data_IF_673561958672
#
_entry.id   IF_673561958672
#
_cell.length_a   1.000
_cell.length_b   1.000
_cell.length_c   1.000
_cell.angle_alpha   90.00
_cell.angle_beta   90.00
_cell.angle_gamma   90.00
#
_symmetry.space_group_name_H-M   'P 1'
#
loop_
_entity.id
_entity.type
_entity.pdbx_description
1 polymer ?
#
# COMPACT_ATOMS: atom_id res chain seq x y z
N UNK A 1 -3.62 -8.17 -4.31
CA UNK A 1 -2.95 -9.27 -3.36
C UNK A 1 -3.98 -10.64 -3.22
N UNK A 2 -5.00 -10.76 -3.98
CA UNK A 2 -5.43 -12.10 -3.85
C UNK A 2 -4.52 -13.07 -4.85
N UNK A 3 -4.00 -12.78 -6.12
CA UNK A 3 -3.67 -12.79 -7.41
C UNK A 3 -1.48 -13.18 -7.15
N UNK A 4 -1.30 -12.68 -6.29
CA UNK A 4 0.04 -12.24 -5.25
C UNK A 4 0.06 -13.41 -4.36
N UNK A 5 -0.65 -13.86 -3.87
CA UNK A 5 -0.70 -14.49 -2.33
C UNK A 5 -1.43 -16.32 -2.93
N UNK A 6 -2.01 -15.73 -4.57
CA UNK A 6 -2.25 -17.33 -5.33
C UNK A 6 -0.97 -17.42 -5.82
N UNK A 7 -0.24 -16.94 -6.68
CA UNK A 7 1.27 -17.13 -7.02
C UNK A 7 2.08 -17.51 -6.41
N UNK A 8 2.07 -17.07 -5.03
CA UNK A 8 3.52 -17.44 -4.32
C UNK A 8 2.84 -18.67 -3.41
N UNK A 9 1.48 -19.28 -2.92
CA UNK A 9 0.85 -20.39 -2.44
C UNK A 9 1.59 -21.26 -3.60
N UNK A 10 1.38 -21.39 -4.97
CA UNK A 10 1.93 -22.59 -5.71
C UNK A 10 3.18 -22.75 -5.40
N UNK A 11 4.43 -21.69 -5.67
CA UNK A 11 5.56 -21.74 -5.29
C UNK A 11 5.65 -22.67 -3.95
N UNK A 12 5.07 -22.06 -3.27
CA UNK A 12 5.25 -22.79 -1.98
C UNK A 12 5.11 -24.37 -1.43
N UNK A 13 3.68 -24.82 -2.35
CA UNK A 13 3.49 -25.78 -2.43
C UNK A 13 4.23 -26.94 -3.47
N UNK A 14 4.58 -26.71 -4.52
CA UNK A 14 5.70 -27.01 -4.95
C UNK A 14 6.97 -27.53 -4.61
N UNK A 15 7.55 -26.06 -4.10
CA UNK A 15 8.54 -26.49 -3.10
C UNK A 15 8.44 -27.20 -2.05
N UNK A 16 7.86 -27.25 -1.21
CA UNK A 16 7.22 -28.15 -0.33
C UNK A 16 7.00 -29.64 -0.49
N UNK A 17 6.70 -29.88 -1.60
CA UNK A 17 6.56 -31.38 -2.42
C UNK A 17 8.32 -31.41 -2.73
N UNK A 18 8.95 -30.68 -3.64
CA UNK A 18 10.43 -30.92 -3.63
C UNK A 18 11.28 -30.99 -2.63
N UNK A 19 10.82 -30.95 -0.93
CA UNK A 19 11.53 -30.79 -0.26
C UNK A 19 12.52 -29.72 -0.34
N UNK A 20 12.55 -28.70 -1.02
CA UNK A 20 13.70 -27.59 -1.08
C UNK A 20 13.31 -26.31 -0.47
N UNK A 21 12.14 -25.89 -0.29
CA UNK A 21 11.21 -24.86 0.64
C UNK A 21 12.29 -23.96 0.98
N UNK A 22 13.04 -24.68 2.05
CA UNK A 22 13.68 -23.41 3.12
C UNK A 22 14.63 -22.76 1.96
N UNK A 23 15.49 -23.93 1.01
CA UNK A 23 16.62 -22.87 0.41
C UNK A 23 15.86 -22.17 -0.65
N UNK A 24 14.81 -22.39 -1.43
CA UNK A 24 14.10 -21.14 -2.18
C UNK A 24 13.38 -20.15 -1.60
N UNK A 25 12.96 -20.03 -0.66
CA UNK A 25 12.59 -18.94 -0.09
C UNK A 25 13.36 -17.98 0.74
N UNK A 26 14.30 -18.52 0.83
CA UNK A 26 16.07 -17.82 1.57
C UNK A 26 16.76 -17.58 0.18
N UNK A 27 16.44 -17.54 -1.07
CA UNK A 27 17.28 -17.71 -2.14
C UNK A 27 17.19 -15.73 -2.66
N UNK A 28 18.30 -15.39 -2.55
CA UNK A 28 18.34 -14.47 -3.35
C UNK A 28 19.45 -14.23 -4.30
N UNK A 29 19.32 -14.91 -5.85
CA UNK A 29 20.19 -14.69 -6.58
C UNK A 29 20.36 -13.11 -7.10
N UNK A 30 21.77 -12.87 -7.78
CA UNK A 30 22.02 -11.66 -8.27
C UNK A 30 21.75 -11.52 -9.70
N UNK A 31 20.43 -12.39 -10.44
CA UNK A 31 20.48 -12.12 -11.70
C UNK A 31 18.66 -12.62 -11.92
N UNK A 32 17.82 -11.59 -12.37
CA UNK A 32 16.49 -12.68 -12.83
C UNK A 32 15.75 -12.05 -11.63
N UNK A 33 14.71 -13.21 -11.25
CA UNK A 33 13.59 -13.19 -10.25
C UNK A 33 14.44 -13.86 -9.24
N UNK A 34 14.05 -12.55 -7.85
CA UNK A 34 14.76 -12.94 -6.45
C UNK A 34 14.16 -13.41 -5.40
N UNK A 35 13.57 -14.66 -5.15
CA UNK A 35 12.64 -15.05 -3.96
C UNK A 35 12.95 -14.63 -3.08
N UNK A 36 13.41 -14.27 -2.41
CA UNK A 36 13.87 -13.74 -0.84
C UNK A 36 13.01 -12.05 -0.67
N UNK A 37 13.22 -11.46 -1.64
CA UNK A 37 12.77 -10.04 -1.55
C UNK A 37 10.97 -9.72 -2.28
N UNK A 38 10.68 -11.06 -3.18
CA UNK A 38 9.24 -11.82 -2.90
C UNK A 38 8.80 -11.84 -2.08
N UNK A 39 8.98 -13.12 -1.09
CA UNK A 39 8.61 -13.20 0.25
C UNK A 39 8.18 -11.62 1.25
N UNK A 40 9.20 -10.51 1.50
CA UNK A 40 9.14 -9.68 2.10
C UNK A 40 7.96 -9.13 1.70
N UNK A 41 7.97 -8.20 0.43
CA UNK A 41 6.98 -7.93 -0.72
C UNK A 41 5.34 -8.61 -0.23
N UNK A 42 5.94 -9.68 -0.44
CA UNK A 42 3.79 -10.57 -0.14
C UNK A 42 3.83 -10.70 1.41
N UNK A 43 4.64 -10.51 1.92
CA UNK A 43 4.32 -10.03 4.07
C UNK A 43 3.96 -8.83 4.13
N UNK A 44 4.82 -8.24 3.14
CA UNK A 44 4.01 -6.47 3.37
C UNK A 44 2.84 -5.87 2.97
N UNK A 45 2.45 -6.95 1.61
CA UNK A 45 1.17 -7.04 0.99
C UNK A 45 -0.30 -7.60 1.46
N UNK A 46 0.41 -8.86 2.46
CA UNK A 46 -0.74 -9.11 3.08
C UNK A 46 -0.87 -8.34 4.35
N UNK A 47 -0.06 -7.79 5.09
CA UNK A 47 -0.12 -7.13 6.09
C UNK A 47 -1.46 -5.81 5.73
N UNK A 48 -0.89 -5.33 5.35
CA UNK A 48 -1.65 -4.12 4.43
C UNK A 48 -3.04 -4.40 3.92
N UNK A 49 -2.90 -6.04 3.33
CA UNK A 49 -4.75 -5.89 2.84
C UNK A 49 -5.59 -6.42 3.77
N UNK A 50 -5.04 -6.81 4.67
CA UNK A 50 -5.91 -8.13 6.44
C UNK A 50 -6.41 -6.54 7.08
N UNK A 51 -5.29 -5.10 7.34
CA UNK A 51 -5.70 -4.16 8.01
C UNK A 51 -6.55 -3.53 7.32
N UNK A 52 -6.79 -3.47 5.79
CA UNK A 52 -7.65 -2.44 4.68
C UNK A 52 -8.99 -3.19 5.32
N UNK A 53 -9.04 -4.35 5.70
CA UNK A 53 -10.44 -5.07 5.70
C UNK A 53 -11.73 -4.35 6.32
N UNK A 54 -12.70 -4.28 6.15
CA UNK A 54 -13.92 -3.34 7.13
C UNK A 54 -14.09 -3.16 7.98
N UNK A 55 -14.02 -4.61 8.92
CA UNK A 55 -14.19 -4.63 10.27
C UNK A 55 -12.97 -4.33 10.63
N UNK A 56 -11.74 -4.41 10.36
CA UNK A 56 -10.25 -3.37 11.09
C UNK A 56 -10.18 -1.86 10.48
N UNK A 57 -10.19 -1.90 9.35
CA UNK A 57 -10.14 -0.08 9.28
C UNK A 57 -11.26 0.86 9.78
N UNK A 58 -12.23 -0.04 10.01
CA UNK A 58 -13.79 0.87 10.90
C UNK A 58 -13.57 1.26 11.68
N UNK A 59 -12.67 0.04 12.25
CA UNK A 59 -12.60 -0.12 14.57
C UNK A 59 -11.64 0.76 14.44
N UNK A 60 -10.81 0.30 13.76
CA UNK A 60 -8.90 0.42 14.30
C UNK A 60 -8.23 1.77 12.94
N UNK A 61 -8.96 2.14 12.71
CA UNK A 61 -8.36 3.72 11.58
C UNK A 61 -6.72 3.94 11.36
N UNK A 62 -6.36 3.98 12.69
CA UNK A 62 -5.02 4.35 12.89
C UNK A 62 -3.70 2.91 12.62
N UNK A 63 -4.50 2.25 12.79
CA UNK A 63 -4.00 0.51 12.47
C UNK A 63 -3.44 0.58 11.07
N UNK A 64 -5.12 0.72 10.43
CA UNK A 64 -4.37 0.86 8.91
C UNK A 64 -4.10 1.75 8.42
N UNK A 65 -3.90 2.61 8.59
CA UNK A 65 -3.49 3.90 8.49
C UNK A 65 -2.09 3.62 8.00
N UNK A 66 -1.39 3.34 9.49
CA UNK A 66 0.05 3.39 9.50
C UNK A 66 0.84 2.24 9.39
N UNK A 67 -0.12 0.60 8.98
CA UNK A 67 0.35 -0.41 8.49
C UNK A 67 0.28 -0.18 6.75
N UNK A 68 -0.96 0.74 6.05
CA UNK A 68 -0.48 0.65 4.77
C UNK A 68 0.45 1.59 3.77
N UNK A 69 1.14 2.27 4.75
CA UNK A 69 2.02 3.39 4.74
C UNK A 69 3.87 1.86 4.08
N UNK A 70 3.36 0.48 4.08
CA UNK A 70 3.88 -0.86 3.82
C UNK A 70 4.11 -0.56 2.41
N UNK A 71 3.10 0.01 1.44
CA UNK A 71 3.31 -0.32 0.48
C UNK A 71 4.54 0.48 -0.30
N UNK A 72 5.26 1.42 0.25
CA UNK A 72 6.73 1.54 0.16
C UNK A 72 7.85 0.39 0.07
N UNK A 73 7.89 -0.39 0.83
CA UNK A 73 8.53 -1.78 1.61
C UNK A 73 7.92 -2.44 0.66
N UNK A 74 6.21 -3.02 0.32
CA UNK A 74 6.17 -3.37 -0.98
C UNK A 74 6.39 -3.40 -2.32
N UNK A 75 6.66 -2.27 -2.65
CA UNK A 75 7.05 -1.55 -4.08
C UNK A 75 8.32 -1.76 -4.09
N UNK A 76 9.81 -1.67 -3.61
CA UNK A 76 10.73 -1.43 -3.06
C UNK A 76 11.27 -2.37 -3.12
N UNK A 77 10.39 -3.84 -2.67
CA UNK A 77 11.04 -5.10 -2.61
C UNK A 77 10.24 -5.96 -3.97
N UNK A 78 8.96 -5.70 -4.57
CA UNK A 78 8.94 -5.77 -5.68
C UNK A 78 9.33 -5.95 -6.66
N UNK A 79 10.21 -4.64 -6.83
CA UNK A 79 11.36 -4.13 -7.54
C UNK A 79 12.59 -5.13 -7.60
N UNK A 80 12.87 -5.44 -6.39
CA UNK A 80 14.08 -6.56 -5.95
C UNK A 80 13.90 -7.83 -6.63
N UNK A 81 11.95 -7.92 -6.68
CA UNK A 81 11.81 -9.44 -6.79
C UNK A 81 11.36 -9.49 -8.33
N UNK A 82 11.29 -8.75 -8.88
CA UNK A 82 10.51 -9.44 -10.48
C UNK A 82 11.67 -9.25 -11.26
N UNK A 83 12.50 -8.01 -11.38
CA UNK A 83 14.01 -7.55 -12.19
C UNK A 83 13.20 -6.43 -13.28
N UNK A 84 14.06 -6.00 -13.50
CA UNK A 84 14.05 -4.65 -14.27
C UNK A 84 13.01 -4.60 -15.47
N UNK A 85 12.64 -5.83 -16.42
CA UNK A 85 11.88 -5.84 -17.35
C UNK A 85 9.95 -5.65 -16.56
N UNK A 86 10.13 -6.36 -15.92
CA UNK A 86 8.72 -6.89 -15.64
C UNK A 86 8.40 -5.69 -14.84
N UNK A 87 9.35 -5.00 -14.05
CA UNK A 87 8.95 -3.48 -13.40
C UNK A 87 8.32 -2.72 -13.70
N UNK A 88 8.93 -2.78 -15.05
CA UNK A 88 8.46 -1.24 -15.65
C UNK A 88 7.03 -1.23 -16.63
N UNK A 89 6.05 -2.65 -16.53
CA UNK A 89 4.71 -2.86 -16.48
C UNK A 89 4.13 -1.96 -15.63
N UNK A 90 4.49 -1.91 -14.21
CA UNK A 90 4.07 -1.03 -12.79
C UNK A 90 4.39 0.65 -12.97
N UNK A 91 5.67 0.54 -13.61
CA UNK A 91 7.07 1.92 -13.23
C UNK A 91 6.04 3.02 -13.69
N UNK A 92 5.08 2.78 -15.12
CA UNK A 92 4.36 4.32 -15.08
C UNK A 92 3.53 4.38 -14.19
N UNK A 93 2.66 3.78 -13.78
CA UNK A 93 1.68 3.63 -12.47
C UNK A 93 1.99 4.27 -11.65
N UNK A 94 2.94 3.89 -10.94
CA UNK A 94 3.65 4.28 -9.77
C UNK A 94 4.37 5.70 -10.13
N UNK A 95 4.88 6.24 -11.24
CA UNK A 95 5.45 7.07 -11.13
C UNK A 95 4.22 8.66 -10.98
N UNK A 96 3.24 8.13 -12.25
CA UNK A 96 1.32 9.18 -11.88
C UNK A 96 1.12 9.49 -10.67
N UNK A 97 1.11 8.19 -9.84
CA UNK A 97 0.69 8.21 -8.36
C UNK A 97 1.48 8.91 -7.43
N UNK A 98 2.80 9.06 -8.08
CA UNK A 98 4.32 9.95 -7.25
C UNK A 98 3.89 11.27 -7.75
N UNK A 99 3.42 11.50 -8.78
CA UNK A 99 3.34 13.08 -9.15
C UNK A 99 2.25 13.37 -8.64
N UNK A 100 0.71 12.81 -8.56
CA UNK A 100 -0.21 13.59 -7.99
C UNK A 100 0.05 13.05 -6.52
N UNK A 101 0.31 12.51 -5.76
CA UNK A 101 1.38 12.21 -4.24
C UNK A 101 1.89 14.39 -4.19
N UNK A 102 2.77 14.74 -4.87
CA UNK A 102 3.45 16.03 -4.71
C UNK A 102 2.59 16.74 -5.10
N UNK A 103 1.73 16.89 -6.29
CA UNK A 103 0.82 18.18 -6.66
C UNK A 103 -0.22 18.57 -5.24
N UNK A 104 -0.56 17.19 -4.56
CA UNK A 104 -1.56 16.94 -3.74
C UNK A 104 -1.06 17.90 -2.34
N UNK A 105 0.29 17.18 -2.03
CA UNK A 105 1.26 17.86 -0.61
C UNK A 105 1.33 19.51 -1.16
N UNK A 106 1.87 19.85 -2.46
CA UNK A 106 1.93 21.10 -2.47
C UNK A 106 0.14 22.21 -2.41
N UNK A 107 -0.67 21.25 -3.15
CA UNK A 107 -1.71 22.28 -3.05
C UNK A 107 -2.91 21.91 -1.50
N UNK A 108 -2.61 21.54 -1.05
CA UNK A 108 -3.06 20.85 0.32
C UNK A 108 -1.84 21.62 1.51
N UNK A 109 -1.81 22.94 1.74
CA UNK A 109 -1.25 23.43 2.12
C UNK A 109 -2.08 24.55 3.23
N UNK A 110 -3.44 24.44 2.82
CA UNK A 110 -4.23 25.81 3.78
C UNK A 110 -5.12 24.73 4.18
N UNK A 111 -5.09 25.35 5.78
CA UNK A 111 -5.68 25.33 6.75
C UNK A 111 -6.98 26.18 7.11
N UNK A 112 -8.14 26.00 7.16
CA UNK A 112 -9.54 26.46 7.79
C UNK A 112 -9.83 26.06 8.79
N UNK A 113 -10.11 26.86 9.89
CA UNK A 113 -10.84 26.94 11.23
C UNK A 113 -12.18 26.32 10.98
N UNK A 114 -12.55 25.74 11.81
CA UNK A 114 -14.16 24.80 11.88
C UNK A 114 -15.09 26.14 12.81
N UNK A 115 -15.89 26.28 12.30
CA UNK A 115 -16.92 27.46 12.80
C UNK A 115 -17.81 26.68 13.63
N UNK A 116 -18.31 25.78 13.09
CA UNK A 116 -19.31 25.10 14.09
C UNK A 116 -19.39 23.58 12.98
N UNK A 117 -20.22 22.56 13.78
CA UNK A 117 -20.23 21.24 13.69
C UNK A 117 -21.69 21.22 14.84
N UNK A 118 -22.70 21.05 13.68
CA UNK A 118 -23.95 20.61 13.90
C UNK A 118 -24.08 19.35 13.37
N UNK A 119 -25.06 18.46 14.27
CA UNK A 119 -25.68 16.89 13.97
C UNK A 119 -27.40 17.34 13.99
N UNK A 120 -27.78 16.92 12.74
CA UNK A 120 -29.14 17.07 12.34
C UNK A 120 -29.57 15.73 12.81
N UNK A 121 -30.88 15.51 13.39
CA UNK A 121 -31.94 14.58 12.96
C UNK A 121 -31.57 13.40 12.55
N UNK A 122 -31.41 13.15 10.89
CA UNK A 122 -31.53 12.72 10.23
C UNK A 122 -30.16 12.11 10.63
N UNK A 123 -28.93 12.46 11.03
CA UNK A 123 -27.46 11.65 11.08
C UNK A 123 -26.65 12.24 10.00
N UNK A 124 -27.07 13.47 9.25
CA UNK A 124 -25.98 14.47 8.59
C UNK A 124 -25.02 14.97 9.46
N UNK A 125 -23.88 15.29 9.52
CA UNK A 125 -23.39 16.41 10.10
C UNK A 125 -22.91 17.37 8.89
N UNK A 126 -23.58 18.86 9.63
CA UNK A 126 -23.42 19.87 8.95
C UNK A 126 -22.26 20.37 9.74
N UNK A 127 -20.72 20.94 8.75
CA UNK A 127 -19.79 21.89 9.24
C UNK A 127 -19.80 22.99 8.73
N UNK A 128 -19.59 24.02 9.09
CA UNK A 128 -19.29 25.27 8.85
C UNK A 128 -17.56 25.48 9.29
N UNK A 129 -17.28 26.02 8.22
CA UNK A 129 -15.40 26.28 8.22
C UNK A 129 -15.59 27.89 7.86
N UNK A 130 -14.47 28.52 7.79
CA UNK A 130 -14.27 29.87 7.46
C UNK A 130 -13.56 29.79 6.25
N UNK A 131 -14.40 30.79 5.68
CA UNK A 131 -13.55 31.01 4.08
C UNK A 131 -12.22 31.68 4.40
N UNK A 132 -10.90 30.72 3.99
CA UNK A 132 -9.54 31.56 3.92
C UNK A 132 -9.34 32.68 3.33
N UNK A 133 -8.15 33.15 3.83
CA UNK A 133 -7.85 34.43 3.40
C UNK A 133 -7.30 34.28 1.77
N UNK A 134 -8.13 35.61 1.15
CA UNK A 134 -7.62 35.56 -0.23
C UNK A 134 -5.98 35.95 -0.36
N UNK A 135 -5.31 35.26 -1.55
CA UNK A 135 -4.18 35.96 -1.66
C UNK A 135 -4.59 36.91 -2.75
N UNK A 136 -4.44 38.37 -2.11
CA UNK A 136 -4.56 39.12 -3.18
C UNK A 136 -3.01 39.08 -4.16
#
# INVERSE_FOLDING_TARGET
MMLFTLHGLFFVIAWAMEGTLINEITSWGGSGVAIFPGVISLLAGLLMWVTSLPPVRKKQFEVFFYTHQLYVVFVVFLALHVGDYTFCIACGGIFLFMLDRFLRFCQSRRTVNVISATRLPCGIIELVLSKPESNN
#
